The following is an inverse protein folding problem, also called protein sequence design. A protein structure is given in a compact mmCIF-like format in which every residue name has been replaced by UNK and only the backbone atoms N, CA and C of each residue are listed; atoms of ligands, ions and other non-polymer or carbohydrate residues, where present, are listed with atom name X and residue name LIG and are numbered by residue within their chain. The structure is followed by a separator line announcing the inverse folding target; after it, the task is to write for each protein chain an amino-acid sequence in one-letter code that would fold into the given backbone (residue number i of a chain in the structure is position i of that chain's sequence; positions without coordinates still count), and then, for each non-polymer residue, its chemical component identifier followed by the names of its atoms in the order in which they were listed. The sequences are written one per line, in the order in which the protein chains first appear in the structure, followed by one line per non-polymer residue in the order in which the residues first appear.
data_IF_209670704607
#
_entry.id   IF_209670704607
#
_cell.length_a   1.000
_cell.length_b   1.000
_cell.length_c   1.000
_cell.angle_alpha   90.00
_cell.angle_beta   90.00
_cell.angle_gamma   90.00
#
_symmetry.space_group_name_H-M   'P 1'
#
loop_
_entity.id
_entity.type
_entity.pdbx_description
1 polymer ?
#
# COMPACT_ATOMS: atom_id res chain seq x y z
N UNK A 1 -19.03 1.16 1.98
CA UNK A 1 -18.54 0.68 0.87
C UNK A 1 -19.22 -0.11 0.17
N UNK A 2 -19.14 0.20 -1.00
CA UNK A 2 -20.61 -0.51 -2.37
C UNK A 2 -20.15 -1.75 -1.98
N UNK A 3 -21.26 -1.94 -1.39
CA UNK A 3 -21.56 -3.58 -1.06
C UNK A 3 -21.64 -4.76 -1.96
N UNK A 4 -21.54 -4.08 -3.47
CA UNK A 4 -21.24 -5.26 -4.73
C UNK A 4 -20.41 -5.86 -5.51
N UNK A 5 -19.17 -4.86 -4.67
CA UNK A 5 -17.34 -4.85 -5.23
C UNK A 5 -17.20 -5.85 -4.32
N UNK A 6 -15.90 -6.11 -5.08
CA UNK A 6 -14.64 -7.29 -4.57
C UNK A 6 -13.92 -6.44 -4.25
N UNK A 7 -13.25 -6.45 -2.92
CA UNK A 7 -11.88 -5.82 -2.49
C UNK A 7 -11.23 -5.00 -3.59
N UNK A 8 -10.63 -6.19 -4.61
CA UNK A 8 -9.98 -5.21 -5.54
C UNK A 8 -10.08 -3.66 -6.45
N UNK A 9 -11.64 -4.18 -6.49
CA UNK A 9 -12.33 -3.25 -7.48
C UNK A 9 -12.55 -1.93 -6.66
N UNK A 10 -12.69 -2.27 -5.06
CA UNK A 10 -13.03 -1.32 -3.96
C UNK A 10 -11.31 0.02 -4.41
N UNK A 11 -10.46 -1.07 -4.44
CA UNK A 11 -9.02 -0.33 -4.69
C UNK A 11 -8.68 0.38 -5.69
N UNK A 12 -9.28 -0.40 -6.58
CA UNK A 12 -9.01 0.46 -8.19
C UNK A 12 -10.00 1.74 -8.45
N UNK A 13 -11.16 1.61 -7.75
CA UNK A 13 -11.84 2.84 -7.98
C UNK A 13 -11.94 3.74 -6.84
N UNK A 14 -10.66 3.73 -5.56
CA UNK A 14 -10.57 4.50 -4.62
C UNK A 14 -9.02 3.67 -4.39
N UNK A 15 -8.22 5.06 -5.20
CA UNK A 15 -6.79 4.52 -4.89
C UNK A 15 -6.51 5.66 -3.84
N UNK A 16 -4.92 5.47 -3.70
CA UNK A 16 -4.28 6.40 -2.72
C UNK A 16 -4.60 7.79 -2.34
N UNK A 17 -5.54 8.80 -3.70
CA UNK A 17 -5.79 10.13 -3.43
C UNK A 17 -7.43 10.41 -3.34
N UNK A 18 -7.99 8.92 -3.31
CA UNK A 18 -9.22 9.07 -2.63
C UNK A 18 -9.68 9.29 -1.41
N UNK A 19 -10.10 10.40 -0.64
CA UNK A 19 -10.14 10.82 0.53
C UNK A 19 -11.95 9.81 1.06
N UNK A 20 -11.41 9.29 2.25
CA UNK A 20 -12.45 9.29 2.90
C UNK A 20 -12.54 9.21 4.40
N UNK A 21 -13.23 8.78 5.95
CA UNK A 21 -12.94 9.25 6.74
C UNK A 21 -11.82 8.62 7.28
N UNK A 22 -12.08 7.07 6.98
CA UNK A 22 -10.66 6.73 7.89
C UNK A 22 -9.81 6.11 6.54
N UNK A 23 -8.41 6.72 6.32
CA UNK A 23 -7.81 6.30 5.36
C UNK A 23 -8.26 7.00 3.61
N UNK A 24 -7.51 6.52 2.54
CA UNK A 24 -6.06 5.77 2.68
C UNK A 24 -5.12 5.94 3.55
N UNK A 25 -4.41 4.94 4.06
CA UNK A 25 -3.30 5.78 5.03
C UNK A 25 -2.37 4.55 5.22
N UNK A 26 -0.87 4.92 5.07
CA UNK A 26 0.24 3.21 4.76
C UNK A 26 1.25 4.09 4.64
N UNK A 27 1.57 3.29 3.51
CA UNK A 27 3.42 3.62 2.88
C UNK A 27 2.90 3.86 1.37
N UNK A 28 4.14 4.84 1.04
CA UNK A 28 4.44 4.63 -0.43
C UNK A 28 6.21 4.40 -0.50
N UNK A 29 5.98 3.37 -1.45
CA UNK A 29 7.25 2.91 -1.76
C UNK A 29 7.01 2.81 -3.28
N UNK A 30 8.81 2.66 -3.49
CA UNK A 30 9.63 3.19 -4.74
C UNK A 30 8.54 4.52 -5.56
N UNK A 31 9.20 5.53 -4.56
CA UNK A 31 8.55 6.85 -4.91
C UNK A 31 9.44 7.88 -5.27
N UNK A 32 9.21 8.56 -6.64
CA UNK A 32 9.87 9.62 -7.05
C UNK A 32 9.88 10.76 -5.99
N UNK A 33 10.66 11.58 -5.62
CA UNK A 33 10.79 12.70 -4.87
C UNK A 33 9.81 13.79 -4.77
N UNK A 34 9.23 14.03 -6.32
CA UNK A 34 8.16 15.08 -6.58
C UNK A 34 6.79 14.12 -6.20
N UNK A 35 6.79 12.52 -5.76
CA UNK A 35 5.81 11.81 -6.13
C UNK A 35 4.99 11.83 -7.44
N UNK A 36 5.56 11.95 -8.56
CA UNK A 36 5.27 11.61 -9.87
C UNK A 36 5.00 10.40 -9.89
N UNK A 37 5.81 9.50 -9.59
CA UNK A 37 5.97 8.17 -9.73
C UNK A 37 5.50 7.30 -7.84
N UNK A 38 4.77 6.33 -7.79
CA UNK A 38 4.67 5.89 -6.15
C UNK A 38 3.77 4.67 -6.30
N UNK A 39 4.16 3.77 -5.55
CA UNK A 39 3.55 2.84 -5.43
C UNK A 39 2.64 2.71 -3.75
N UNK A 40 1.20 2.64 -4.27
CA UNK A 40 0.96 2.84 -2.41
C UNK A 40 0.40 1.86 -1.68
N UNK A 41 1.07 1.69 -0.61
CA UNK A 41 0.54 0.27 0.11
C UNK A 41 -0.26 1.26 1.32
N UNK A 42 -1.78 0.99 1.60
CA UNK A 42 -2.35 1.66 2.31
C UNK A 42 -3.37 0.55 2.99
N UNK A 43 -3.93 0.92 4.03
CA UNK A 43 -5.15 0.24 4.85
C UNK A 43 -6.14 1.82 4.47
N UNK A 44 -7.67 1.29 4.54
CA UNK A 44 -9.05 1.71 4.71
C UNK A 44 -9.65 1.29 5.11
N UNK A 45 -10.47 2.05 6.30
CA UNK A 45 -11.58 1.41 7.00
C UNK A 45 -12.84 2.24 6.71
N UNK A 46 -13.96 1.39 6.62
CA UNK A 46 -15.32 1.61 6.50
C UNK A 46 -16.17 0.43 6.61
N UNK A 47 -16.95 0.51 6.25
CA UNK A 47 -18.45 0.33 6.44
C UNK A 47 -18.85 -0.77 5.41
N UNK A 48 -19.25 -1.98 5.76
CA UNK A 48 -19.40 -2.86 4.72
C UNK A 48 -20.46 -4.01 4.98
N UNK A 49 -21.56 -3.85 4.19
CA UNK A 49 -22.31 -5.09 5.22
C UNK A 49 -22.69 -4.95 6.61
N UNK A 50 -22.76 -3.60 7.04
CA UNK A 50 -22.97 -3.12 7.90
C UNK A 50 -22.42 -3.42 9.46
N UNK A 51 -21.29 -4.09 9.49
CA UNK A 51 -19.96 -4.09 9.96
C UNK A 51 -18.49 -3.25 9.13
N UNK A 52 -17.52 -3.13 10.50
CA UNK A 52 -16.39 -2.38 10.48
C UNK A 52 -15.62 -3.21 9.18
N UNK A 53 -15.27 -2.53 7.90
CA UNK A 53 -14.11 -3.97 7.41
C UNK A 53 -13.00 -3.25 7.57
N UNK A 54 -11.65 -3.70 7.20
CA UNK A 54 -10.60 -3.17 6.95
C UNK A 54 -9.93 -4.00 5.58
N UNK A 55 -9.93 -3.12 4.89
CA UNK A 55 -9.37 -2.82 3.39
C UNK A 55 -7.73 -2.94 2.98
N UNK A 56 -6.82 -3.60 2.36
CA UNK A 56 -5.71 -3.69 2.37
C UNK A 56 -5.51 -3.59 0.44
N UNK A 57 -4.47 -2.40 0.15
CA UNK A 57 -5.08 -1.91 -1.25
C UNK A 57 -3.01 -2.17 -1.18
N UNK A 58 -2.79 -2.38 -2.52
CA UNK A 58 -1.62 -1.99 -3.18
C UNK A 58 -1.76 -1.27 -4.82
N UNK A 59 -2.17 0.06 -4.30
CA UNK A 59 -1.98 0.79 -5.83
C UNK A 59 -0.92 1.61 -6.61
N UNK A 60 -0.73 0.75 -7.71
CA UNK A 60 0.28 0.86 -8.21
C UNK A 60 -0.17 1.32 -9.67
N UNK A 61 -1.42 2.17 -9.90
CA UNK A 61 -1.98 3.02 -10.63
C UNK A 61 -1.09 4.00 -11.41
N UNK A 62 -0.13 4.84 -10.10
CA UNK A 62 0.88 5.61 -10.76
C UNK A 62 2.37 5.01 -10.50
N UNK A 63 2.51 3.94 -9.99
CA UNK A 63 4.14 3.13 -10.30
C UNK A 63 5.06 3.63 -11.37
N UNK A 64 4.87 3.82 -12.39
CA UNK A 64 5.34 4.22 -13.52
C UNK A 64 4.97 5.29 -14.43
N UNK A 65 6.01 5.57 -15.20
CA UNK A 65 5.42 6.75 -16.07
C UNK A 65 5.08 5.87 -17.49
N UNK A 66 5.80 4.82 -17.70
CA UNK A 66 5.11 3.67 -18.75
C UNK A 66 3.67 3.86 -19.26
N UNK A 67 3.47 3.60 -20.11
CA UNK A 67 2.22 3.34 -20.70
C UNK A 67 1.69 1.72 -20.75
N UNK A 68 3.17 0.74 -21.28
CA UNK A 68 2.80 -0.57 -21.83
C UNK A 68 3.38 -1.91 -20.40
N UNK A 69 3.10 -1.31 -19.67
CA UNK A 69 3.48 -1.90 -18.04
C UNK A 69 1.91 -1.48 -17.76
N UNK A 70 1.67 -2.94 -16.56
CA UNK A 70 0.67 -3.38 -16.07
C UNK A 70 0.74 -2.86 -14.57
N UNK A 71 -0.25 -1.93 -14.20
CA UNK A 71 -0.02 -1.07 -13.52
C UNK A 71 -1.69 -1.42 -12.34
N UNK A 72 -2.28 -2.75 -12.66
CA UNK A 72 -3.52 -3.17 -11.75
C UNK A 72 -3.05 -3.34 -10.55
N UNK A 73 -4.44 -2.49 -10.41
CA UNK A 73 -4.35 -2.31 -8.44
C UNK A 73 -4.99 -3.60 -7.90
N UNK A 74 -4.20 -3.86 -6.60
CA UNK A 74 -5.15 -5.20 -6.08
C UNK A 74 -5.20 -4.46 -4.88
N UNK A 75 -6.19 -5.73 -4.15
CA UNK A 75 -7.04 -5.19 -2.76
C UNK A 75 -7.55 -6.65 -2.26
N UNK A 76 -7.22 -6.39 -0.84
CA UNK A 76 -7.94 -7.91 -0.05
C UNK A 76 -8.33 -7.24 1.30
N UNK A 77 -9.64 -8.10 1.51
CA UNK A 77 -10.42 -7.65 2.98
C UNK A 77 -9.22 -8.31 3.67
N UNK A 78 -9.21 -7.76 4.79
CA UNK A 78 -8.46 -8.15 5.88
C UNK A 78 -9.27 -8.67 6.99
N UNK A 79 -8.67 -9.70 7.74
CA UNK A 79 -9.56 -10.14 9.23
C UNK A 79 -8.73 -9.49 10.23
N UNK A 80 -9.35 -8.92 10.67
CA UNK A 80 -9.57 -7.45 11.94
C UNK A 80 -10.16 -7.57 13.33
N UNK A 81 -9.89 -7.84 14.13
CA UNK A 81 -10.46 -7.47 15.40
C UNK A 81 -10.80 -5.62 15.36
N UNK A 82 -12.48 -5.46 15.66
CA UNK A 82 -12.64 -3.96 15.61
C UNK A 82 -12.20 -3.07 17.35
N UNK A 83 -12.01 -4.36 17.52
CA UNK A 83 -11.60 -3.92 19.27
C UNK A 83 -9.83 -3.80 19.37
N UNK A 84 -8.78 -4.25 18.66
CA UNK A 84 -7.68 -4.42 18.54
C UNK A 84 -7.60 -2.78 17.67
N UNK A 85 -6.81 -1.79 18.51
CA UNK A 85 -6.67 -0.74 18.22
C UNK A 85 -5.31 0.15 17.23
N UNK A 86 -4.56 -1.08 16.94
CA UNK A 86 -3.18 -0.87 16.28
C UNK A 86 -3.40 -1.97 15.32
N UNK A 87 -2.89 -1.02 13.61
CA UNK A 87 -2.73 -1.97 12.96
C UNK A 87 -1.16 -2.09 12.21
N UNK A 88 -0.77 -3.36 11.99
CA UNK A 88 0.55 -3.41 11.42
C UNK A 88 0.79 -3.82 10.13
N UNK A 89 1.63 -3.69 8.93
CA UNK A 89 1.98 -3.63 8.02
C UNK A 89 2.99 -3.50 8.00
N UNK A 90 4.11 -4.73 7.22
CA UNK A 90 5.23 -4.86 6.97
C UNK A 90 4.96 -4.65 5.35
N UNK A 91 6.23 -3.91 4.69
CA UNK A 91 6.51 -4.23 3.20
C UNK A 91 7.78 -4.38 3.21
N UNK A 92 8.31 -5.48 2.25
CA UNK A 92 10.21 -5.42 1.75
C UNK A 92 9.06 -5.20 0.18
N UNK A 93 10.80 -4.29 -0.14
CA UNK A 93 10.90 -3.59 -1.39
C UNK A 93 12.07 -3.98 -1.67
N UNK A 94 12.43 -4.75 -2.90
CA UNK A 94 13.09 -5.03 -3.85
C UNK A 94 13.26 -4.77 -5.10
N UNK A 95 13.81 -3.71 -5.68
CA UNK A 95 13.86 -2.81 -6.98
C UNK A 95 12.14 -3.41 -7.74
N UNK A 96 11.96 -4.48 -8.30
CA UNK A 96 10.80 -4.08 -9.20
C UNK A 96 9.70 -5.10 -8.26
N UNK A 97 9.82 -5.08 -7.28
CA UNK A 97 8.65 -6.45 -6.17
C UNK A 97 8.67 -5.52 -4.92
N UNK A 98 7.14 -5.46 -4.82
CA UNK A 98 7.08 -5.33 -3.92
C UNK A 98 6.04 -6.03 -2.68
N UNK A 99 5.88 -6.82 -1.86
CA UNK A 99 5.86 -7.85 -1.07
C UNK A 99 4.88 -7.25 0.29
N UNK A 100 3.76 -6.94 0.27
CA UNK A 100 2.91 -6.33 1.62
C UNK A 100 2.46 -7.45 2.15
N UNK A 101 2.55 -7.12 3.72
CA UNK A 101 1.94 -8.08 4.92
C UNK A 101 1.21 -7.14 5.86
N UNK A 102 -0.06 -7.23 5.59
CA UNK A 102 -1.19 -6.58 6.65
C UNK A 102 -1.53 -7.89 7.74
N UNK A 103 -1.46 -7.17 8.87
CA UNK A 103 -1.92 -7.88 10.54
C UNK A 103 -0.89 -8.82 10.22
N UNK A 104 0.11 -8.41 10.40
CA UNK A 104 1.49 -10.17 11.05
C UNK A 104 0.61 -10.77 9.73
N UNK A 105 0.47 -10.78 8.69
CA UNK A 105 0.37 -11.65 7.18
C UNK A 105 -1.08 -12.40 7.49
N UNK A 106 -1.95 -12.16 8.18
CA UNK A 106 -3.71 -12.63 7.37
C UNK A 106 -3.88 -12.19 6.12
N UNK A 107 -3.15 -11.03 5.49
CA UNK A 107 -3.49 -10.53 4.41
C UNK A 107 -1.73 -10.10 3.56
N UNK A 108 -1.31 -10.62 2.08
CA UNK A 108 -0.42 -10.54 1.52
C UNK A 108 -0.72 -10.54 0.26
N UNK A 109 0.10 -9.46 -0.29
CA UNK A 109 -0.20 -9.00 -1.58
C UNK A 109 0.76 -8.62 -2.10
N UNK A 110 1.01 -9.47 -3.23
CA UNK A 110 2.65 -9.35 -3.82
C UNK A 110 2.30 -8.37 -5.42
N UNK A 111 2.76 -7.25 -5.35
CA UNK A 111 2.95 -6.43 -6.52
C UNK A 111 4.33 -6.11 -7.18
N UNK A 112 4.02 -6.22 -8.92
CA UNK A 112 5.35 -6.20 -9.98
C UNK A 112 4.99 -4.29 -10.35
N UNK A 113 6.29 -3.86 -10.33
CA UNK A 113 6.46 -2.28 -10.42
C UNK A 113 7.63 -1.76 -11.20
N UNK A 114 7.19 -0.88 -12.34
CA UNK A 114 8.58 -0.74 -13.02
C UNK A 114 8.93 0.73 -12.70
N UNK A 115 8.71 1.19 -12.45
CA UNK A 115 9.52 2.64 -12.16
C UNK A 115 10.40 3.06 -13.17
N UNK A 116 10.16 4.51 -13.78
CA UNK A 116 11.24 5.46 -14.32
C UNK A 116 11.88 6.03 -13.36
N UNK A 117 11.60 6.74 -12.64
CA UNK A 117 12.02 8.11 -11.77
C UNK A 117 12.61 7.09 -10.50
N UNK A 118 11.70 6.61 -9.79
CA UNK A 118 12.07 5.98 -8.62
C UNK A 118 12.80 4.80 -8.46
N UNK A 119 14.07 4.65 -8.89
CA UNK A 119 15.19 3.92 -9.46
C UNK A 119 16.34 4.08 -8.03
N UNK A 120 16.59 3.12 -7.34
CA UNK A 120 17.80 3.30 -6.73
C UNK A 120 17.84 4.14 -6.03
N UNK A 121 19.52 4.94 -6.24
CA UNK A 121 18.93 6.12 -5.20
C UNK A 121 17.83 7.35 -4.74
N UNK A 122 17.69 7.28 -6.42
CA UNK A 122 16.35 8.35 -6.30
C UNK A 122 14.65 7.43 -5.75
N UNK A 123 14.95 6.41 -5.65
CA UNK A 123 13.64 5.87 -4.72
C UNK A 123 13.39 5.96 -3.47
N UNK A 124 12.27 6.75 -2.92
CA UNK A 124 12.08 7.95 -1.76
C UNK A 124 10.76 6.37 -0.64
N UNK A 125 11.11 6.73 0.20
CA UNK A 125 9.94 5.87 1.37
C UNK A 125 8.85 7.30 1.49
N UNK A 126 8.00 7.04 2.24
CA UNK A 126 7.19 7.56 2.80
C UNK A 126 5.92 7.24 3.70
N UNK A 127 5.51 7.87 4.49
CA UNK A 127 4.57 7.74 5.51
C UNK A 127 3.48 8.46 5.32
N UNK A 128 2.24 7.94 4.83
CA UNK A 128 1.01 9.12 4.84
C UNK A 128 -0.17 9.00 5.07
N UNK A 129 -1.35 9.63 5.27
CA UNK A 129 -2.45 9.69 5.67
C UNK A 129 -3.16 10.72 5.05
N UNK A 130 -4.27 9.88 3.63
CA UNK A 130 -4.92 11.09 3.16
C UNK A 130 -6.45 11.35 3.63
N UNK A 131 -6.56 10.36 4.84
CA UNK A 131 -8.03 10.48 5.44
C UNK A 131 -8.29 11.59 5.69
N UNK A 132 -9.62 11.85 5.96
CA UNK A 132 -10.11 13.19 6.76
C UNK A 132 -9.75 12.98 8.66
N UNK A 133 -9.67 11.53 8.97
CA UNK A 133 -9.42 11.73 10.40
C UNK A 133 -7.71 11.41 10.59
N UNK A 134 -7.25 11.80 11.77
CA UNK A 134 -5.91 11.68 11.93
C UNK A 134 -5.62 10.45 12.28
N UNK A 135 -4.59 9.67 12.03
CA UNK A 135 -4.26 8.16 12.60
C UNK A 135 -2.75 8.37 13.08
N UNK A 136 -2.49 7.64 14.07
CA UNK A 136 -1.17 7.78 15.11
C UNK A 136 -0.05 6.82 14.47
N UNK A 137 0.71 6.73 13.92
CA UNK A 137 2.22 5.84 13.33
C UNK A 137 2.85 5.71 15.16
N UNK A 138 2.22 4.46 15.71
CA UNK A 138 2.83 3.76 17.44
C UNK A 138 4.62 3.66 17.08
N UNK A 139 4.36 3.04 15.91
CA UNK A 139 5.92 2.47 15.50
C UNK A 139 6.45 2.82 14.01
N UNK A 140 7.24 3.15 13.69
CA UNK A 140 7.63 2.36 12.11
C UNK A 140 9.40 2.00 12.23
N UNK A 141 9.63 0.94 11.86
CA UNK A 141 11.14 1.08 12.01
C UNK A 141 11.18 0.12 9.70
N UNK A 142 12.34 1.05 9.81
CA UNK A 142 12.91 0.68 8.15
C UNK A 142 14.34 0.19 8.47
N UNK A 143 14.52 -1.21 7.44
CA UNK A 143 15.84 -1.54 7.42
C UNK A 143 16.51 -1.14 6.13
N UNK A 144 17.47 -0.73 5.41
CA UNK A 144 17.98 -1.02 4.79
C UNK A 144 18.69 -2.57 4.24
N UNK A 145 17.99 -3.34 3.28
CA UNK A 145 18.31 -4.97 3.04
C UNK A 145 19.72 -4.61 1.90
N UNK A 146 20.90 -5.54 2.38
CA UNK A 146 22.16 -6.11 1.93
C UNK A 146 21.14 -6.93 0.46
N UNK A 147 22.15 -6.55 -0.95
CA UNK A 147 22.26 -7.56 -1.46
C UNK A 147 22.44 -8.97 -0.72
N UNK A 148 21.35 -10.49 -0.88
CA UNK A 148 21.59 -11.49 -0.68
C UNK A 148 22.64 -12.18 -1.88
N UNK A 149 22.81 -11.93 -2.52
CA UNK A 149 24.20 -12.43 -3.84
C UNK A 149 25.38 -11.78 -2.97
N UNK A 150 26.39 -12.84 -2.39
CA UNK A 150 28.07 -12.85 -2.07
C UNK A 150 28.67 -13.11 -3.65
N UNK A 151 29.32 -12.07 -4.37
CA UNK A 151 30.38 -12.76 -4.86
C UNK A 151 31.33 -13.61 -4.13
N UNK A 152 31.88 -14.67 -4.56
CA UNK A 152 32.92 -15.84 -4.60
C UNK A 152 34.51 -14.93 -5.06
#
# INVERSE_FOLDING_TARGET
MDESLSAQQLCSQKGAASKTVVGPFGLLVLASKNLDEQTAVFFRVGIHQKQFKLLMCSDQSRSSSQTDVDKTTYGSFVPFNDKERNLSLRVLVDHSIVESFGEGGKTCITSRVYPTIAIGGDAHLYLFNNGTSSVTATQLTAWNMASAYQPH
#
